data_IF_599412767191
#
_entry.id   IF_599412767191
#
_cell.length_a   1.000
_cell.length_b   1.000
_cell.length_c   1.000
_cell.angle_alpha   90.00
_cell.angle_beta   90.00
_cell.angle_gamma   90.00
#
_symmetry.space_group_name_H-M   'P 1'
#
loop_
_entity.id
_entity.type
_entity.pdbx_description
1 polymer ?
#
# COMPACT_ATOMS: atom_id res chain seq x y z
N UNK A 1 22.25 18.33 -3.85
CA UNK A 1 20.87 17.51 -3.90
C UNK A 1 20.57 17.25 -5.48
N UNK A 2 21.04 18.71 -6.36
CA UNK A 2 20.94 18.18 -7.59
C UNK A 2 21.41 17.15 -8.52
N UNK A 3 22.50 16.78 -8.60
CA UNK A 3 23.36 15.59 -8.70
C UNK A 3 22.98 14.36 -9.04
N UNK A 4 22.02 14.03 -7.91
CA UNK A 4 21.38 12.74 -8.00
C UNK A 4 20.12 12.35 -8.27
N UNK A 5 19.51 13.52 -8.70
CA UNK A 5 18.14 13.65 -9.88
C UNK A 5 18.31 13.71 -11.16
N UNK A 6 19.52 14.01 -11.58
CA UNK A 6 19.95 14.37 -12.87
C UNK A 6 20.89 12.49 -13.38
N UNK A 7 21.05 11.99 -12.49
CA UNK A 7 21.78 10.57 -12.24
C UNK A 7 20.08 9.40 -12.87
N UNK A 8 19.21 9.63 -12.34
CA UNK A 8 17.92 8.92 -12.07
C UNK A 8 17.25 8.80 -13.43
N UNK A 9 17.22 10.73 -13.76
CA UNK A 9 16.77 11.32 -15.04
C UNK A 9 17.39 10.66 -16.20
N UNK A 10 18.61 10.44 -16.82
CA UNK A 10 19.55 10.46 -17.98
C UNK A 10 19.54 8.77 -17.78
N UNK A 11 19.26 8.26 -16.85
CA UNK A 11 19.08 6.55 -16.69
C UNK A 11 17.60 6.21 -17.29
N UNK A 12 16.84 6.74 -16.57
CA UNK A 12 15.09 6.41 -17.42
C UNK A 12 15.41 7.26 -18.38
N UNK A 13 15.50 7.88 -19.20
CA UNK A 13 16.27 8.61 -20.18
C UNK A 13 16.82 7.10 -21.59
N UNK A 14 17.57 6.83 -20.95
CA UNK A 14 18.45 5.90 -21.80
C UNK A 14 17.34 4.35 -21.96
N UNK A 15 17.00 3.79 -20.88
CA UNK A 15 15.68 3.00 -21.14
C UNK A 15 15.03 3.61 -21.78
N UNK A 16 14.36 4.30 -22.90
CA UNK A 16 13.35 4.68 -23.62
C UNK A 16 12.05 3.82 -23.64
N UNK A 17 11.83 2.97 -22.95
CA UNK A 17 10.72 1.54 -22.86
C UNK A 17 10.69 1.66 -21.42
N UNK A 18 11.40 2.15 -20.33
CA UNK A 18 11.24 1.63 -19.25
C UNK A 18 9.75 3.16 -18.36
N UNK A 19 9.47 3.67 -19.03
CA UNK A 19 8.07 5.07 -18.75
C UNK A 19 6.70 4.55 -19.20
N UNK A 20 7.23 4.03 -20.69
CA UNK A 20 6.02 3.39 -21.07
C UNK A 20 5.45 2.04 -20.72
N UNK A 21 5.95 1.32 -20.04
CA UNK A 21 5.98 0.61 -19.12
C UNK A 21 5.59 0.51 -17.72
N UNK A 22 5.75 1.32 -17.19
CA UNK A 22 5.91 1.72 -15.78
C UNK A 22 4.11 2.92 -15.40
N UNK A 23 3.79 3.84 -17.07
CA UNK A 23 2.80 3.96 -16.47
C UNK A 23 1.58 3.24 -16.72
N UNK A 24 1.31 2.32 -17.57
CA UNK A 24 -0.02 1.57 -17.88
C UNK A 24 0.32 0.76 -16.68
N UNK A 25 1.29 0.32 -16.26
CA UNK A 25 1.57 -0.37 -14.95
C UNK A 25 0.68 0.24 -13.98
N UNK A 26 1.37 1.42 -13.47
CA UNK A 26 0.75 1.94 -12.40
C UNK A 26 -0.83 2.78 -13.01
N UNK A 27 -1.62 2.78 -14.07
CA UNK A 27 -3.00 3.19 -14.22
C UNK A 27 -3.64 1.49 -14.24
N UNK A 28 -3.11 0.52 -14.81
CA UNK A 28 -4.02 -0.84 -14.51
C UNK A 28 -3.77 -0.75 -12.90
N UNK A 29 -2.86 -1.01 -12.28
CA UNK A 29 -2.53 -1.36 -10.37
C UNK A 29 -3.49 -0.39 -9.98
N UNK A 30 -4.16 1.00 -10.64
CA UNK A 30 -4.52 1.83 -9.54
C UNK A 30 -6.78 1.56 -10.30
N UNK A 31 -6.63 1.26 -11.19
CA UNK A 31 -8.33 0.86 -11.53
C UNK A 31 -8.31 -0.65 -11.07
N UNK A 32 -7.36 -1.77 -11.31
CA UNK A 32 -7.74 -2.97 -10.46
C UNK A 32 -7.86 -2.74 -9.39
N UNK A 33 -7.23 -1.69 -8.48
CA UNK A 33 -7.34 -1.77 -6.73
C UNK A 33 -8.77 -1.05 -6.59
N UNK A 34 -9.64 0.29 -7.47
CA UNK A 34 -10.77 0.91 -7.13
C UNK A 34 -11.89 -0.37 -7.25
N UNK A 35 -11.63 -1.08 -8.45
CA UNK A 35 -12.77 -1.72 -9.06
C UNK A 35 -12.43 -3.24 -8.03
N UNK A 36 -11.64 -3.21 -7.17
CA UNK A 36 -11.81 -4.12 -5.96
C UNK A 36 -12.26 -3.76 -5.00
N UNK A 37 -11.53 -2.97 -4.60
CA UNK A 37 -12.20 -1.97 -3.24
C UNK A 37 -13.86 -1.99 -3.58
N UNK A 38 -14.56 -1.07 -4.52
CA UNK A 38 -15.89 -1.61 -4.79
C UNK A 38 -16.21 -2.37 -4.82
N UNK A 39 -16.11 -3.93 -5.55
CA UNK A 39 -17.32 -5.30 -5.03
C UNK A 39 -16.37 -5.37 -3.31
N UNK A 40 -15.39 -5.40 -2.71
CA UNK A 40 -15.62 -5.63 -1.35
C UNK A 40 -16.05 -5.15 -1.01
N UNK A 41 -16.28 -3.28 -0.61
CA UNK A 41 -17.43 -2.96 0.30
C UNK A 41 -19.11 -3.09 -0.28
N UNK A 42 -19.20 -3.24 -1.34
CA UNK A 42 -20.43 -3.94 -1.99
C UNK A 42 -20.87 -5.19 -1.21
N UNK A 43 -19.68 -6.16 -1.03
CA UNK A 43 -19.66 -7.47 -0.51
C UNK A 43 -20.33 -6.78 0.82
N UNK A 44 -19.55 -6.48 1.19
CA UNK A 44 -19.46 -6.48 2.95
C UNK A 44 -20.98 -5.75 3.78
N UNK A 45 -21.60 -4.94 2.77
CA UNK A 45 -23.30 -4.25 2.96
C UNK A 45 -24.15 -5.28 2.90
N UNK A 46 -23.98 -6.82 2.13
CA UNK A 46 -24.96 -7.83 2.10
C UNK A 46 -24.99 -8.76 3.36
N UNK A 47 -23.73 -8.77 4.12
CA UNK A 47 -23.54 -9.74 5.01
C UNK A 47 -24.55 -9.42 6.33
N UNK A 48 -25.44 -10.05 6.82
CA UNK A 48 -26.46 -9.67 8.05
C UNK A 48 -25.86 -10.02 9.36
N UNK A 49 -24.71 -9.69 9.88
CA UNK A 49 -24.08 -10.58 11.29
C UNK A 49 -24.85 -9.69 12.37
N UNK A 50 -25.38 -10.72 13.09
CA UNK A 50 -26.55 -10.27 14.35
C UNK A 50 -25.19 -9.57 15.54
N UNK A 51 -24.62 -9.33 15.54
CA UNK A 51 -23.31 -9.46 16.22
C UNK A 51 -22.50 -8.11 16.37
N UNK A 52 -22.51 -6.70 16.75
CA UNK A 52 -22.00 -5.67 16.02
C UNK A 52 -20.24 -5.53 16.01
N UNK A 53 -20.45 -6.41 17.00
CA UNK A 53 -18.79 -6.15 17.71
C UNK A 53 -17.97 -6.82 16.56
N UNK A 54 -18.31 -8.27 15.97
CA UNK A 54 -17.70 -9.38 15.41
C UNK A 54 -17.79 -8.73 13.99
N UNK A 55 -18.98 -8.16 13.02
CA UNK A 55 -18.91 -7.58 12.00
C UNK A 55 -18.60 -6.39 12.04
N UNK A 56 -17.66 -5.31 12.76
CA UNK A 56 -16.74 -4.31 12.95
C UNK A 56 -15.45 -4.68 12.65
N UNK A 57 -15.31 -6.42 13.46
CA UNK A 57 -13.68 -6.40 13.61
C UNK A 57 -13.58 -7.39 12.26
N UNK A 58 -14.25 -7.94 11.97
CA UNK A 58 -14.55 -8.22 10.43
C UNK A 58 -14.67 -7.06 9.39
N UNK A 59 -15.18 -6.45 9.56
CA UNK A 59 -14.54 -4.99 8.03
C UNK A 59 -13.48 -5.12 8.56
N UNK A 60 -13.03 -4.77 9.20
CA UNK A 60 -11.50 -3.89 9.86
C UNK A 60 -10.85 -4.76 9.41
N UNK A 61 -10.91 -6.09 9.48
CA UNK A 61 -10.10 -7.12 9.00
C UNK A 61 -10.32 -7.33 7.44
N UNK A 62 -11.32 -7.16 6.90
CA UNK A 62 -11.00 -6.51 5.57
C UNK A 62 -10.67 -5.88 4.67
N UNK A 63 -11.04 -4.49 5.17
CA UNK A 63 -10.58 -3.47 4.73
C UNK A 63 -8.75 -3.38 4.85
N UNK A 64 -8.13 -4.18 6.28
CA UNK A 64 -6.65 -4.14 6.49
C UNK A 64 -5.66 -4.80 5.11
N UNK A 65 -6.67 -6.18 4.87
CA UNK A 65 -6.60 -6.99 3.83
C UNK A 65 -6.41 -6.37 2.51
N UNK A 66 -7.18 -5.65 2.19
CA UNK A 66 -7.35 -4.79 0.73
C UNK A 66 -6.59 -4.05 0.58
N UNK A 67 -6.11 -3.30 1.68
CA UNK A 67 -5.39 -1.91 1.57
C UNK A 67 -3.59 -2.61 1.73
N UNK A 68 -3.74 -3.41 2.39
CA UNK A 68 -2.10 -4.19 2.55
C UNK A 68 -1.52 -4.78 1.31
N UNK A 69 -3.06 -5.45 0.37
CA UNK A 69 -2.78 -5.81 -1.01
C UNK A 69 -2.47 -4.43 -2.09
N UNK A 70 -3.27 -3.61 -1.74
CA UNK A 70 -3.73 -2.27 -2.83
C UNK A 70 -1.66 -1.93 -2.49
N UNK A 71 -2.02 -1.50 -1.61
CA UNK A 71 -0.47 -0.32 -1.57
C UNK A 71 0.86 -1.27 -0.99
N UNK A 72 0.99 -2.27 -0.44
CA UNK A 72 1.62 -3.02 -0.23
C UNK A 72 2.74 -4.37 -0.90
N UNK A 73 1.94 -5.26 -1.15
CA UNK A 73 1.96 -6.40 -1.58
C UNK A 73 2.24 -5.75 -3.39
N UNK A 74 0.79 -6.04 -3.85
CA UNK A 74 0.61 -5.86 -5.17
C UNK A 74 2.03 -4.99 -6.07
N UNK A 75 1.90 -3.50 -5.14
CA UNK A 75 3.41 -2.78 -6.14
C UNK A 75 4.78 -3.82 -5.78
N UNK A 76 4.92 -3.92 -4.77
CA UNK A 76 6.37 -4.39 -4.16
C UNK A 76 6.32 -6.08 -4.66
N UNK A 77 5.44 -6.85 -5.10
CA UNK A 77 5.54 -7.76 -5.22
C UNK A 77 5.72 -8.04 -6.58
N UNK A 78 5.02 -6.81 -7.82
CA UNK A 78 5.33 -6.35 -9.36
C UNK A 78 6.61 -5.97 -9.29
N UNK A 79 7.25 -4.96 -8.83
CA UNK A 79 8.87 -4.18 -8.52
C UNK A 79 9.49 -5.28 -8.44
N UNK A 80 9.27 -6.84 -7.36
CA UNK A 80 10.44 -7.70 -7.51
C UNK A 80 10.52 -8.56 -8.55
N UNK A 81 9.47 -8.74 -9.83
CA UNK A 81 9.63 -9.55 -10.18
C UNK A 81 9.98 -9.13 -11.84
N UNK A 82 9.45 -7.65 -12.07
CA UNK A 82 9.98 -7.27 -13.49
C UNK A 82 10.89 -6.43 -13.38
N UNK A 83 11.69 -6.11 -11.88
CA UNK A 83 13.05 -5.10 -11.95
C UNK A 83 14.02 -5.82 -11.61
N UNK A 84 15.50 -5.89 -12.30
CA UNK A 84 16.99 -6.42 -12.00
C UNK A 84 17.09 -5.96 -10.78
N UNK A 85 17.81 -6.88 -10.08
CA UNK A 85 18.49 -6.64 -8.64
C UNK A 85 18.42 -5.23 -8.37
N UNK A 86 19.89 -4.92 -9.00
CA UNK A 86 19.80 -3.12 -8.99
C UNK A 86 19.22 -2.27 -8.87
N UNK A 87 18.36 -2.13 -9.89
CA UNK A 87 16.85 -1.13 -10.01
C UNK A 87 15.78 -1.57 -8.87
N UNK A 88 15.64 -2.47 -8.57
CA UNK A 88 14.77 -3.40 -7.52
C UNK A 88 14.94 -2.46 -6.16
N UNK A 89 15.99 -2.17 -5.62
CA UNK A 89 16.19 -1.22 -4.11
C UNK A 89 15.62 -0.15 -4.90
N UNK A 90 15.88 0.93 -5.40
CA UNK A 90 16.07 2.09 -5.53
C UNK A 90 13.90 2.11 -6.43
N UNK A 91 13.34 1.23 -7.09
CA UNK A 91 11.76 1.02 -7.05
C UNK A 91 11.38 0.59 -5.65
N UNK A 92 11.53 0.12 -5.33
CA UNK A 92 11.49 -0.28 -3.66
C UNK A 92 11.05 0.87 -2.88
N UNK A 93 12.04 1.81 -2.69
CA UNK A 93 12.21 3.15 -1.99
C UNK A 93 10.57 4.06 -2.34
N UNK A 94 11.07 4.00 -3.75
CA UNK A 94 10.38 4.76 -4.97
C UNK A 94 8.55 4.22 -4.37
N UNK A 95 8.48 2.93 -4.64
CA UNK A 95 6.97 2.41 -4.34
C UNK A 95 7.20 3.20 -2.65
N UNK A 96 7.45 2.44 -1.71
CA UNK A 96 7.09 3.14 0.01
C UNK A 96 6.59 4.49 0.05
N UNK A 97 7.34 5.39 -0.97
CA UNK A 97 6.85 6.63 -0.59
C UNK A 97 5.86 7.20 -1.54
N UNK A 98 5.58 6.55 -2.50
CA UNK A 98 4.17 6.62 -3.33
C UNK A 98 2.88 5.99 -3.11
N UNK A 99 3.13 4.69 -2.70
CA UNK A 99 2.33 4.36 -1.98
C UNK A 99 1.78 4.60 -0.58
N UNK A 100 2.52 5.39 -0.22
CA UNK A 100 2.01 6.13 1.52
C UNK A 100 1.52 7.31 1.23
N UNK A 101 2.10 8.36 0.01
CA UNK A 101 0.98 9.65 -0.24
C UNK A 101 0.04 8.85 -0.46
N UNK A 102 -0.11 8.13 -1.28
CA UNK A 102 -1.22 7.95 -1.84
C UNK A 102 -2.16 7.32 -0.60
N UNK A 103 -1.74 6.32 0.37
CA UNK A 103 -3.04 5.83 0.87
C UNK A 103 -3.26 7.12 2.02
N UNK A 104 -2.60 8.43 2.46
CA UNK A 104 -2.94 9.42 2.67
C UNK A 104 -3.85 10.28 1.83
N UNK A 105 -3.95 10.27 0.61
CA UNK A 105 -4.48 11.09 0.02
C UNK A 105 -6.10 10.53 -0.42
N UNK A 106 -6.25 9.13 -0.38
CA UNK A 106 -7.27 8.43 -0.18
C UNK A 106 -8.29 8.42 0.86
N UNK A 107 -7.58 8.56 2.03
CA UNK A 107 -8.12 9.08 3.49
C UNK A 107 -8.78 10.63 3.65
N UNK A 108 -9.70 11.10 3.55
CA UNK A 108 -10.31 12.41 3.47
C UNK A 108 -9.64 13.16 4.82
N UNK A 109 -9.10 14.09 5.13
CA UNK A 109 -9.25 15.22 5.91
C UNK A 109 -7.79 15.63 5.78
N UNK A 110 -7.14 16.96 5.75
CA UNK A 110 -5.63 17.22 5.57
C UNK A 110 -4.92 17.02 6.77
N UNK A 111 -5.40 16.89 7.83
CA UNK A 111 -4.66 16.55 9.23
C UNK A 111 -4.62 14.86 9.05
N UNK A 112 -5.31 14.09 8.48
CA UNK A 112 -4.74 12.65 8.06
C UNK A 112 -4.40 12.26 7.02
N UNK A 113 -3.93 13.17 5.85
CA UNK A 113 -3.02 13.42 5.13
C UNK A 113 -1.88 12.33 5.48
N UNK A 114 -1.47 13.89 6.42
CA UNK A 114 0.37 13.77 7.02
C UNK A 114 -0.06 12.46 7.89
N UNK A 115 -0.79 12.27 8.98
CA UNK A 115 -0.47 10.64 9.52
C UNK A 115 -0.71 9.60 8.96
N UNK A 116 -1.52 9.66 7.70
CA UNK A 116 -2.29 8.17 7.16
C UNK A 116 -0.48 8.12 6.12
N UNK A 117 -0.29 9.43 5.43
CA UNK A 117 0.93 9.19 4.48
C UNK A 117 1.87 8.53 5.45
N UNK A 118 2.40 9.12 6.52
CA UNK A 118 3.48 8.68 7.08
C UNK A 118 3.54 7.32 7.95
N UNK A 119 2.27 6.83 8.33
CA UNK A 119 1.86 5.39 8.18
C UNK A 119 2.29 4.48 7.26
N UNK A 120 1.89 5.07 6.31
CA UNK A 120 2.10 4.04 4.59
C UNK A 120 3.31 4.15 4.63
N UNK A 121 4.14 4.91 4.71
CA UNK A 121 5.56 4.86 5.25
C UNK A 121 6.24 4.11 5.62
N UNK A 122 5.82 3.94 6.49
CA UNK A 122 6.33 3.21 7.86
C UNK A 122 5.93 1.54 7.35
N UNK A 123 4.25 1.21 6.86
CA UNK A 123 4.51 0.35 6.75
C UNK A 123 5.08 -0.46 5.71
N UNK A 124 5.29 0.15 4.43
CA UNK A 124 6.31 0.17 3.68
C UNK A 124 7.86 -0.17 3.86
N UNK A 125 8.09 0.50 4.73
CA UNK A 125 9.26 0.05 5.29
C UNK A 125 9.58 -1.20 6.34
N UNK A 126 8.41 -1.62 7.03
CA UNK A 126 8.22 -2.77 7.62
C UNK A 126 8.24 -3.72 6.78
N UNK A 127 7.58 -3.68 5.34
CA UNK A 127 7.11 -4.90 4.31
C UNK A 127 8.66 -5.01 3.97
N UNK A 128 9.25 -3.81 3.80
CA UNK A 128 11.02 -3.87 3.26
C UNK A 128 11.75 -4.78 4.15
N UNK A 129 11.61 -4.06 5.48
CA UNK A 129 12.36 -5.16 6.38
C UNK A 129 12.58 -6.45 6.84
N UNK A 130 11.49 -6.68 6.68
CA UNK A 130 10.79 -8.27 6.78
C UNK A 130 10.99 -9.02 5.67
N UNK A 131 11.81 -8.59 4.72
CA UNK A 131 12.39 -9.12 3.61
C UNK A 131 11.54 -9.35 2.28
N UNK A 132 10.88 -8.17 2.03
CA UNK A 132 9.69 -8.39 1.37
C UNK A 132 10.59 -7.43 0.05
N UNK A 133 11.57 -7.10 -0.12
CA UNK A 133 12.57 -6.62 -0.72
C UNK A 133 13.35 -7.93 -1.72
N UNK A 134 13.73 -8.76 -0.66
CA UNK A 134 13.95 -10.23 -1.16
C UNK A 134 12.84 -11.29 -2.31
N UNK A 135 11.68 -11.08 -1.95
CA UNK A 135 10.69 -11.55 -2.60
C UNK A 135 9.94 -12.49 -1.47
N UNK A 136 10.23 -11.84 -0.10
CA UNK A 136 9.59 -12.72 0.80
C UNK A 136 7.59 -11.84 0.66
N UNK A 137 7.13 -13.16 0.26
CA UNK A 137 5.44 -12.14 0.44
C UNK A 137 4.80 -12.32 1.81
N UNK A 138 4.63 -13.87 2.20
CA UNK A 138 3.36 -14.14 3.14
C UNK A 138 3.94 -13.19 4.48
N UNK A 139 5.30 -13.84 5.09
CA UNK A 139 5.44 -12.79 6.20
C UNK A 139 5.28 -11.71 6.57
N UNK A 140 6.00 -10.58 5.28
CA UNK A 140 6.13 -8.76 5.54
C UNK A 140 4.48 -8.83 5.40
N UNK A 141 3.63 -9.49 4.26
CA UNK A 141 2.14 -9.25 4.02
C UNK A 141 1.37 -9.46 5.53
N UNK A 142 1.31 -10.65 5.88
CA UNK A 142 0.50 -10.67 7.22
C UNK A 142 0.63 -10.08 8.44
N UNK A 143 2.09 -9.33 8.40
CA UNK A 143 2.90 -9.23 9.56
C UNK A 143 2.05 -7.56 9.15
N UNK A 144 1.79 -6.82 8.73
CA UNK A 144 1.72 -5.95 7.53
C UNK A 144 -0.20 -5.47 7.91
N UNK A 145 -0.91 -6.55 7.69
CA UNK A 145 -1.92 -6.90 7.94
C UNK A 145 -2.82 -6.88 9.11
N UNK A 146 -1.70 -7.45 10.12
CA UNK A 146 -1.47 -7.72 11.71
C UNK A 146 -1.88 -6.02 12.28
N UNK A 147 -0.52 -6.03 11.86
CA UNK A 147 -0.69 -4.21 12.31
C UNK A 147 -1.17 -3.27 11.99
N UNK A 148 -1.86 -2.80 10.94
CA UNK A 148 -2.67 -2.11 9.92
C UNK A 148 -4.23 -2.61 10.89
N UNK A 149 -4.43 -3.80 10.55
CA UNK A 149 -5.66 -4.20 11.75
C UNK A 149 -5.81 -3.51 13.56
N UNK A 150 -4.24 -3.92 14.11
CA UNK A 150 -4.39 -3.28 15.42
C UNK A 150 -4.47 -1.77 15.44
N UNK A 151 -3.91 -1.10 14.55
CA UNK A 151 -4.05 0.55 15.02
C UNK A 151 -5.60 0.53 14.45
N UNK A 152 -6.18 0.63 13.19
CA UNK A 152 -7.61 0.22 13.08
C UNK A 152 -8.42 0.46 14.05
N UNK A 153 -8.21 -0.56 14.89
CA UNK A 153 -8.96 -0.84 16.12
C UNK A 153 -8.42 0.14 17.40
N UNK A 154 -7.01 0.05 17.61
CA UNK A 154 -6.91 0.84 18.57
C UNK A 154 -7.92 2.36 18.41
N UNK A 155 -7.62 2.96 17.04
CA UNK A 155 -8.28 4.33 16.31
C UNK A 155 -9.71 4.51 17.05
N UNK A 156 -10.12 3.45 16.64
CA UNK A 156 -11.95 3.32 16.84
C UNK A 156 -11.29 3.60 18.35
N UNK A 157 -11.02 2.32 19.16
CA UNK A 157 -11.26 2.75 20.59
C UNK A 157 -10.98 4.17 21.20
N UNK A 158 -10.35 4.80 20.71
CA UNK A 158 -9.93 5.82 21.06
C UNK A 158 -11.14 6.70 21.02
N UNK A 159 -11.81 6.82 19.61
CA UNK A 159 -12.60 7.29 19.04
C UNK A 159 -14.37 7.24 19.57
N UNK A 160 -14.33 5.83 20.07
CA UNK A 160 -15.81 5.37 20.71
C UNK A 160 -15.90 6.00 22.44
N UNK A 161 -14.82 6.33 22.77
CA UNK A 161 -14.79 6.30 24.17
C UNK A 161 -15.13 8.24 24.42
N UNK A 162 -15.43 9.18 23.28
CA UNK A 162 -15.87 10.53 22.96
C UNK A 162 -17.90 10.09 22.95
#
# INVERSE_FOLDING_TARGET
MEKKMTALWHYLEKEKNGWKKILPFLFFWFIGLQVYLYFVLYSIRIINIKFIGFRMLFVLLCCSIVEEAAFRFTPFYLAHLFFKKRLRQATFIGLIFISGILFGILHPGVRRLWVQGVEGILFGMIYCKLGGIKGKILKPYSICILFHLCVNIFIISLFSLR
#
